data_IF_971253347167
#
_entry.id   IF_971253347167
#
_cell.length_a   1.000
_cell.length_b   1.000
_cell.length_c   1.000
_cell.angle_alpha   90.00
_cell.angle_beta   90.00
_cell.angle_gamma   90.00
#
_symmetry.space_group_name_H-M   'P 1'
#
loop_
_entity.id
_entity.type
_entity.pdbx_description
1 polymer ?
#
# COMPACT_ATOMS: atom_id res chain seq x y z
N UNK A 1 -8.39 9.24 4.78
CA UNK A 1 -9.00 8.51 4.26
C UNK A 1 -9.24 7.40 4.06
N UNK A 2 -10.31 5.86 3.65
CA UNK A 2 -9.94 5.13 2.74
C UNK A 2 -9.64 4.62 1.89
N UNK A 3 -9.02 3.74 1.67
CA UNK A 3 -8.63 3.61 0.15
C UNK A 3 -8.39 1.70 0.44
N UNK A 4 -9.10 0.88 -0.70
CA UNK A 4 -8.83 -0.49 -0.86
C UNK A 4 -7.57 -1.07 -1.49
N UNK A 5 -6.51 -1.02 -1.28
CA UNK A 5 -5.21 -1.79 -1.34
C UNK A 5 -5.02 -3.32 -1.70
N UNK A 6 -4.16 -3.53 -2.88
CA UNK A 6 -3.99 -5.18 -2.79
C UNK A 6 -2.29 -5.08 -2.60
N UNK A 7 -1.32 -6.23 -2.05
CA UNK A 7 -0.62 -6.60 -1.70
C UNK A 7 0.09 -7.18 -3.28
N UNK A 8 1.62 -7.43 -4.07
CA UNK A 8 2.07 -7.59 -5.29
C UNK A 8 3.33 -7.92 -4.63
N UNK A 9 4.26 -8.50 -5.28
CA UNK A 9 5.41 -9.24 -4.94
C UNK A 9 6.22 -7.48 -5.66
N UNK A 10 7.36 -7.06 -5.14
CA UNK A 10 8.40 -5.90 -6.27
C UNK A 10 9.52 -7.24 -7.08
N UNK A 11 9.03 -6.75 -8.30
CA UNK A 11 9.72 -7.36 -9.15
C UNK A 11 11.17 -6.22 -9.38
N UNK A 12 12.51 -6.02 -9.05
CA UNK A 12 13.69 -5.16 -9.04
C UNK A 12 13.48 -4.10 -8.53
N UNK A 13 12.85 -3.52 -7.69
CA UNK A 13 12.82 -2.52 -7.20
C UNK A 13 13.94 -2.42 -6.14
N UNK A 14 14.86 -1.15 -5.68
CA UNK A 14 15.80 -1.02 -4.70
C UNK A 14 15.19 -0.79 -3.11
N UNK A 15 14.30 -1.93 -2.96
CA UNK A 15 13.80 -1.72 -1.57
C UNK A 15 13.90 -3.09 -1.35
N UNK A 16 14.37 -3.30 0.15
CA UNK A 16 14.83 -4.45 1.00
C UNK A 16 13.33 -4.99 1.32
N UNK A 17 12.45 -4.57 0.93
CA UNK A 17 10.63 -4.98 0.83
C UNK A 17 10.32 -5.99 -0.21
N UNK A 18 10.25 -7.24 -0.07
CA UNK A 18 9.73 -8.38 -0.58
C UNK A 18 8.49 -7.86 -1.74
N UNK A 19 7.88 -7.38 -0.70
CA UNK A 19 6.01 -7.50 -0.68
C UNK A 19 5.66 -6.04 -0.57
N UNK A 20 5.13 -5.34 -1.73
CA UNK A 20 4.28 -3.90 -2.06
C UNK A 20 2.99 -4.24 -1.69
N UNK A 21 2.68 -2.74 -1.51
CA UNK A 21 1.25 -2.01 -1.69
C UNK A 21 0.86 -1.20 -2.60
N UNK A 22 0.15 -1.34 -3.76
CA UNK A 22 -0.46 -0.41 -4.27
C UNK A 22 -2.15 -0.47 -4.38
N UNK A 23 -2.89 0.56 -4.50
CA UNK A 23 -4.55 1.12 -4.79
C UNK A 23 -4.93 -0.28 -5.60
N UNK A 24 -5.85 -0.99 -5.18
CA UNK A 24 -6.89 -1.45 -6.19
C UNK A 24 -7.31 -0.53 -7.69
N UNK A 25 -7.20 -1.21 -8.94
CA UNK A 25 -8.07 -0.51 -9.91
C UNK A 25 -9.55 -0.21 -9.96
N UNK A 26 -10.16 1.06 -10.02
CA UNK A 26 -11.30 1.20 -9.75
C UNK A 26 -11.27 1.97 -8.39
N UNK A 27 -10.26 2.29 -7.74
CA UNK A 27 -10.17 3.24 -6.25
C UNK A 27 -10.20 5.21 -7.32
N UNK A 28 -9.58 5.67 -5.78
CA UNK A 28 -9.38 7.14 -5.94
C UNK A 28 -7.71 7.32 -6.14
N UNK A 29 -7.17 6.76 -6.52
CA UNK A 29 -5.98 6.38 -6.69
C UNK A 29 -5.48 5.40 -7.71
N UNK A 30 -4.34 5.50 -8.46
CA UNK A 30 -3.79 4.80 -9.58
C UNK A 30 -3.07 4.06 -9.01
N UNK A 31 -3.07 2.50 -9.33
CA UNK A 31 -2.77 1.27 -9.20
C UNK A 31 -1.03 1.29 -9.50
N UNK A 32 -0.38 2.15 -10.42
CA UNK A 32 1.43 3.07 -10.33
C UNK A 32 1.28 3.20 -8.72
N UNK A 33 0.55 4.32 -7.95
CA UNK A 33 1.07 4.55 -6.80
C UNK A 33 1.40 3.80 -6.20
N UNK A 34 2.49 4.35 -5.22
CA UNK A 34 2.68 3.03 -4.15
C UNK A 34 2.13 3.60 -2.46
N UNK A 35 1.48 2.19 -1.76
CA UNK A 35 1.04 2.76 -0.46
C UNK A 35 2.52 2.05 0.52
N UNK A 36 2.70 3.42 1.12
CA UNK A 36 3.65 2.85 2.33
C UNK A 36 2.89 2.60 3.48
N UNK A 37 2.79 1.64 3.93
CA UNK A 37 2.13 0.96 4.97
C UNK A 37 2.94 -0.22 6.04
N UNK A 38 2.23 -0.64 6.94
CA UNK A 38 2.68 -1.40 8.00
C UNK A 38 3.29 -2.62 7.59
N UNK A 39 4.35 -3.20 7.93
CA UNK A 39 5.25 -4.46 7.53
C UNK A 39 4.59 -5.47 7.74
N UNK A 40 3.86 -5.56 9.40
CA UNK A 40 2.70 -6.25 9.93
C UNK A 40 1.77 -6.88 8.79
N UNK A 41 0.58 -5.97 8.51
CA UNK A 41 0.12 -6.11 7.43
C UNK A 41 0.63 -6.90 5.87
N UNK A 42 1.23 -6.16 5.88
CA UNK A 42 2.07 -6.83 4.18
C UNK A 42 2.51 -8.56 4.26
N UNK A 43 2.65 -9.03 5.41
CA UNK A 43 3.30 -10.06 5.69
C UNK A 43 1.80 -11.08 6.73
N UNK A 44 0.70 -10.29 6.62
CA UNK A 44 -0.12 -10.82 7.52
C UNK A 44 -1.39 -11.74 6.58
N UNK A 45 -0.98 -11.32 5.09
CA UNK A 45 -1.95 -12.55 4.58
C UNK A 45 -0.93 -12.91 3.50
N UNK A 46 -1.33 -14.10 2.10
CA UNK A 46 -0.80 -14.13 1.16
C UNK A 46 -0.79 -13.01 0.18
N UNK A 47 0.43 -12.82 -1.14
CA UNK A 47 0.65 -12.01 -1.61
C UNK A 47 -0.61 -11.95 -3.06
N UNK A 48 -1.20 -10.58 -3.17
CA UNK A 48 -2.45 -10.80 -3.74
C UNK A 48 -3.93 -10.55 -2.80
N UNK A 49 -3.61 -10.67 -1.32
CA UNK A 49 -4.54 -10.23 -0.53
C UNK A 49 -5.17 -8.63 -0.64
N UNK A 50 -6.22 -8.45 -0.43
CA UNK A 50 -7.05 -6.82 -0.68
C UNK A 50 -6.89 -6.27 1.32
N UNK A 51 -7.11 -5.62 1.38
CA UNK A 51 -7.29 -4.75 2.31
C UNK A 51 -7.59 -3.00 2.60
N UNK A 52 -8.80 -2.69 3.20
CA UNK A 52 -9.11 -1.70 3.80
C UNK A 52 -8.11 -0.55 4.77
N UNK A 53 -7.05 0.16 4.03
CA UNK A 53 -6.23 1.42 4.52
C UNK A 53 -7.03 2.92 4.98
N UNK A 54 -6.09 3.29 6.31
CA UNK A 54 -7.00 4.84 6.17
C UNK A 54 -4.94 4.95 5.84
N UNK A 55 -5.53 6.20 4.84
CA UNK A 55 -3.80 6.37 4.22
C UNK A 55 -4.29 8.27 4.32
N UNK A 56 -2.98 9.00 3.97
CA UNK A 56 -3.37 10.05 3.57
C UNK A 56 -2.05 10.15 2.23
N UNK A 57 -2.58 11.33 1.23
CA UNK A 57 -1.75 11.61 0.23
C UNK A 57 -0.52 11.84 0.78
N UNK A 58 0.69 11.64 0.52
CA UNK A 58 2.13 12.70 0.46
C UNK A 58 2.94 12.29 -0.68
N UNK A 59 4.06 13.51 -0.53
CA UNK A 59 5.16 13.43 -0.95
C UNK A 59 6.62 13.72 -0.39
N UNK A 60 7.62 13.59 -0.93
CA UNK A 60 8.83 13.92 -0.62
C UNK A 60 9.49 15.13 -1.16
N UNK A 61 10.08 16.14 -0.90
CA UNK A 61 10.98 16.84 -1.72
C UNK A 61 11.51 15.85 -2.71
N UNK A 62 11.46 16.54 -4.42
CA UNK A 62 11.41 16.19 -5.01
C UNK A 62 11.42 14.42 -5.79
N UNK A 63 10.53 14.20 -4.97
CA UNK A 63 9.84 12.37 -4.90
C UNK A 63 8.62 12.15 -5.78
N UNK A 64 8.01 11.26 -6.43
CA UNK A 64 7.07 10.65 -6.64
C UNK A 64 5.66 10.65 -5.64
N UNK A 65 4.75 11.27 -6.07
CA UNK A 65 3.80 11.53 -4.39
C UNK A 65 3.24 10.04 -4.74
N UNK A 66 2.56 9.57 -3.13
CA UNK A 66 2.80 8.25 -2.82
C UNK A 66 1.80 8.16 -1.67
N UNK A 67 1.01 6.85 -1.04
CA UNK A 67 0.01 7.18 0.08
C UNK A 67 0.90 6.56 1.61
N UNK A 68 0.24 7.28 2.66
CA UNK A 68 0.80 6.46 3.39
C UNK A 68 0.03 6.17 4.89
N UNK A 69 0.00 5.27 5.21
CA UNK A 69 -0.51 5.29 6.20
C UNK A 69 0.19 4.46 7.53
N UNK A 70 -0.13 5.15 8.52
CA UNK A 70 0.24 4.83 9.75
C UNK A 70 0.77 3.66 10.54
N UNK A 71 1.74 3.28 10.24
CA UNK A 71 1.87 1.65 10.77
C UNK A 71 0.77 1.17 12.45
N UNK A 72 0.17 2.61 13.06
CA UNK A 72 -0.78 2.14 14.37
C UNK A 72 -2.23 2.09 13.64
N UNK A 73 -2.27 2.66 12.38
CA UNK A 73 -3.63 2.33 12.23
C UNK A 73 -4.23 1.04 11.95
N UNK A 74 -4.86 0.74 12.95
CA UNK A 74 -6.51 -0.55 12.31
C UNK A 74 -6.22 -1.12 10.88
N UNK A 75 -6.19 -2.01 10.13
CA UNK A 75 -6.22 -2.74 8.28
C UNK A 75 -7.42 -3.53 8.93
N UNK A 76 -7.90 -3.52 7.54
CA UNK A 76 -8.99 -4.71 7.63
C UNK A 76 -8.56 -5.58 6.21
N UNK A 77 -8.43 -6.74 6.57
CA UNK A 77 -8.69 -7.58 5.12
C UNK A 77 -10.17 -7.41 4.42
N UNK A 78 -9.85 -7.40 3.32
CA UNK A 78 -11.26 -7.88 2.33
C UNK A 78 -11.14 -8.52 1.24
N UNK A 79 -12.14 -9.58 1.46
CA UNK A 79 -12.10 -10.80 0.32
C UNK A 79 -12.66 -9.92 -0.99
#
# INVERSE_FOLDING_TARGET
MYVIVETFYSGGESSSAKVRVRPVDGQEFPTGMRVECSRAMRESAPVGSRFRLLVKPTSREGGAPFLYSNPNNKWEKVD
#
